data_IF_278880595647
#
_entry.id   IF_278880595647
#
_cell.length_a   1.000
_cell.length_b   1.000
_cell.length_c   1.000
_cell.angle_alpha   90.00
_cell.angle_beta   90.00
_cell.angle_gamma   90.00
#
_symmetry.space_group_name_H-M   'P 1'
#
loop_
_entity.id
_entity.type
_entity.pdbx_description
1 polymer ?
#
# COMPACT_ATOMS: atom_id res chain seq x y z
N UNK A 1 -3.19 -3.23 33.43
CA UNK A 1 -4.90 -3.00 32.60
C UNK A 1 -4.30 -2.43 31.11
N UNK A 2 -3.11 -2.33 30.98
CA UNK A 2 -3.12 -1.81 29.20
C UNK A 2 -3.38 -2.68 28.46
N UNK A 3 -2.76 -4.17 28.54
CA UNK A 3 -2.73 -4.89 27.41
C UNK A 3 -3.96 -5.38 26.78
N UNK A 4 -5.04 -5.77 27.37
CA UNK A 4 -6.32 -6.13 26.29
C UNK A 4 -7.20 -4.61 25.80
N UNK A 5 -6.66 -3.27 26.33
CA UNK A 5 -6.98 -2.55 25.56
C UNK A 5 -5.72 -2.31 23.98
N UNK A 6 -4.78 -2.49 24.28
CA UNK A 6 -3.84 -1.90 23.29
C UNK A 6 -4.12 -3.28 21.93
N UNK A 7 -4.31 -4.97 22.39
CA UNK A 7 -4.82 -5.71 21.66
C UNK A 7 -5.87 -5.60 20.78
N UNK A 8 -7.02 -4.90 21.62
CA UNK A 8 -8.23 -4.51 21.15
C UNK A 8 -8.18 -3.40 19.68
N UNK A 9 -7.45 -2.42 20.25
CA UNK A 9 -6.93 -1.39 19.27
C UNK A 9 -6.33 -1.97 17.87
N UNK A 10 -5.03 -2.54 18.12
CA UNK A 10 -4.09 -3.36 17.23
C UNK A 10 -5.11 -4.12 16.36
N UNK A 11 -6.17 -5.15 16.58
CA UNK A 11 -6.62 -5.60 16.08
C UNK A 11 -7.84 -5.21 15.68
N UNK A 12 -8.59 -4.42 16.10
CA UNK A 12 -10.05 -3.47 15.67
C UNK A 12 -8.72 -2.53 14.01
N UNK A 13 -8.10 -2.26 14.16
CA UNK A 13 -7.29 -0.98 13.60
C UNK A 13 -6.35 -2.22 11.82
N UNK A 14 -6.10 -3.69 12.13
CA UNK A 14 -6.11 -4.36 10.89
C UNK A 14 -7.61 -4.75 10.64
N UNK A 15 -7.91 -4.42 11.37
CA UNK A 15 -9.99 -5.41 10.82
C UNK A 15 -10.33 -3.92 9.56
N UNK A 16 -10.52 -2.92 10.35
CA UNK A 16 -10.71 -1.74 9.33
C UNK A 16 -9.99 -1.28 8.43
N UNK A 17 -8.44 -1.70 8.61
CA UNK A 17 -7.75 -1.32 7.36
C UNK A 17 -7.67 -2.04 6.16
N UNK A 18 -8.02 -3.48 6.22
CA UNK A 18 -8.73 -4.92 5.65
C UNK A 18 -9.44 -4.50 5.01
N UNK A 19 -10.74 -3.94 5.30
CA UNK A 19 -12.09 -3.27 4.75
C UNK A 19 -11.59 -1.81 3.90
N UNK A 20 -11.06 -1.54 4.20
CA UNK A 20 -10.75 0.15 4.11
C UNK A 20 -11.15 0.31 2.51
N UNK A 21 -10.28 0.10 1.52
CA UNK A 21 -10.53 0.36 -0.09
C UNK A 21 -11.49 -0.74 -0.58
N UNK A 22 -12.53 -1.55 0.30
CA UNK A 22 -13.28 -2.53 -0.60
C UNK A 22 -14.35 -1.66 -1.67
N UNK A 23 -14.73 -0.60 -0.83
CA UNK A 23 -15.79 -0.04 -1.50
C UNK A 23 -15.33 0.72 -2.42
N UNK A 24 -13.80 1.13 -2.40
CA UNK A 24 -13.38 2.09 -4.24
C UNK A 24 -13.58 1.02 -4.90
N UNK A 25 -12.37 -0.34 -4.70
CA UNK A 25 -12.17 -1.23 -5.92
C UNK A 25 -13.64 -1.81 -6.20
N UNK A 26 -14.46 -2.22 -5.57
CA UNK A 26 -16.11 -2.45 -6.03
C UNK A 26 -16.91 -1.50 -6.73
N UNK A 27 -16.48 -0.18 -6.23
CA UNK A 27 -17.28 0.83 -7.25
C UNK A 27 -16.22 0.71 -8.31
N UNK A 28 -14.94 0.76 -8.78
CA UNK A 28 -14.08 0.71 -10.33
C UNK A 28 -14.83 -0.57 -10.86
N UNK A 29 -15.18 -1.78 -10.10
CA UNK A 29 -15.46 -3.19 -10.53
C UNK A 29 -17.11 -2.95 -11.57
N UNK A 30 -17.79 -2.28 -10.63
CA UNK A 30 -19.61 -2.32 -10.98
C UNK A 30 -19.68 -0.99 -11.93
N UNK A 31 -18.67 0.29 -12.20
CA UNK A 31 -18.53 1.36 -13.11
C UNK A 31 -18.08 0.81 -14.51
N UNK A 32 -17.10 -0.33 -14.31
CA UNK A 32 -16.16 -1.42 -15.60
C UNK A 32 -15.53 0.38 -16.20
N UNK A 33 -14.79 1.28 -15.03
CA UNK A 33 -14.13 2.13 -14.84
C UNK A 33 -13.52 2.99 -14.27
N UNK A 34 -12.14 3.52 -14.39
CA UNK A 34 -11.29 3.67 -13.63
C UNK A 34 -11.27 5.81 -13.39
N UNK A 35 -12.81 6.22 -13.82
CA UNK A 35 -12.70 7.33 -14.22
C UNK A 35 -13.60 7.88 -12.84
N UNK A 36 -12.54 8.97 -12.22
CA UNK A 36 -12.75 9.99 -10.52
C UNK A 36 -11.51 8.75 -10.11
N UNK A 37 -11.29 8.23 -9.94
CA UNK A 37 -9.91 7.67 -9.31
C UNK A 37 -8.91 8.26 -10.07
N UNK A 38 -7.75 9.17 -9.09
CA UNK A 38 -6.69 9.97 -9.22
C UNK A 38 -5.43 9.04 -9.27
N UNK A 39 -4.61 8.52 -10.19
CA UNK A 39 -3.89 8.07 -10.17
C UNK A 39 -2.42 8.50 -9.86
N UNK A 40 -2.06 9.49 -9.75
CA UNK A 40 -0.70 10.14 -9.01
C UNK A 40 -0.98 10.03 -7.64
N UNK A 41 -2.17 10.06 -7.15
CA UNK A 41 -2.69 10.27 -5.52
C UNK A 41 -2.43 8.53 -5.22
N UNK A 42 -2.76 7.78 -6.07
CA UNK A 42 -2.95 6.19 -5.70
C UNK A 42 -1.54 6.00 -5.71
N UNK A 43 -0.10 6.88 -6.43
CA UNK A 43 0.89 5.82 -6.73
C UNK A 43 1.85 6.65 -5.61
N UNK A 44 1.39 7.98 -4.67
CA UNK A 44 1.73 8.24 -4.17
C UNK A 44 1.27 7.94 -2.70
N UNK A 45 0.43 7.18 -2.35
CA UNK A 45 0.02 6.30 -1.37
C UNK A 45 0.85 5.32 -1.65
N UNK A 46 0.90 4.09 -2.35
CA UNK A 46 1.76 3.16 -2.39
C UNK A 46 3.41 3.50 -2.18
N UNK A 47 3.81 4.52 -3.04
CA UNK A 47 5.05 5.16 -2.55
C UNK A 47 5.22 5.12 -0.49
N UNK A 48 4.51 6.12 0.00
CA UNK A 48 4.44 6.36 0.99
C UNK A 48 4.00 4.95 1.94
N UNK A 49 3.56 3.80 1.54
CA UNK A 49 3.57 2.19 2.25
C UNK A 49 4.33 1.60 2.00
N UNK A 50 4.63 1.71 0.80
CA UNK A 50 6.34 1.07 0.53
C UNK A 50 7.05 1.57 1.31
N UNK A 51 7.94 2.86 1.16
CA UNK A 51 8.98 3.00 2.15
C UNK A 51 8.49 3.20 3.60
N UNK A 52 7.30 3.59 4.22
CA UNK A 52 7.01 3.00 5.84
C UNK A 52 7.07 1.52 6.03
N UNK A 53 6.91 0.58 5.00
CA UNK A 53 6.70 -0.76 5.63
C UNK A 53 8.13 -1.16 5.73
N UNK A 54 8.97 -0.52 4.66
CA UNK A 54 10.39 -0.92 4.61
C UNK A 54 11.27 -0.39 5.88
N UNK A 55 10.56 0.91 5.79
CA UNK A 55 11.54 1.69 7.14
C UNK A 55 11.47 0.62 8.34
N UNK A 56 9.84 0.32 8.80
CA UNK A 56 9.36 -0.74 10.04
C UNK A 56 10.28 -1.78 9.80
N UNK A 57 10.23 -2.78 8.44
CA UNK A 57 10.74 -4.04 8.87
C UNK A 57 12.46 -3.64 8.43
N UNK A 58 12.66 -2.90 8.61
CA UNK A 58 14.41 -2.49 8.34
C UNK A 58 14.67 -2.55 10.11
N UNK A 59 14.44 -1.60 10.50
CA UNK A 59 14.57 -1.35 12.26
C UNK A 59 13.85 -2.28 12.99
N UNK A 60 13.61 -3.46 12.71
CA UNK A 60 12.86 -4.50 13.23
C UNK A 60 12.18 -4.40 14.36
N UNK A 61 11.01 -3.27 13.98
CA UNK A 61 9.66 -2.84 14.67
C UNK A 61 8.26 -4.37 15.05
N UNK A 62 8.57 -4.02 15.70
CA UNK A 62 7.26 -5.44 16.37
C UNK A 62 6.08 -5.18 14.93
N UNK A 63 5.90 -6.70 14.58
CA UNK A 63 5.42 -6.74 13.42
C UNK A 63 3.81 -6.28 13.52
N UNK A 64 2.91 -6.40 14.78
CA UNK A 64 1.10 -5.31 14.90
C UNK A 64 1.86 -4.27 14.62
N UNK A 65 3.00 -3.46 14.94
CA UNK A 65 3.14 -2.18 14.33
C UNK A 65 2.99 -1.54 13.16
N UNK A 66 3.03 -2.94 12.21
CA UNK A 66 3.00 -1.91 10.60
C UNK A 66 2.14 -3.10 9.78
N UNK A 67 1.79 -3.99 10.31
CA UNK A 67 0.78 -4.86 9.19
C UNK A 67 -0.23 -4.48 8.95
N UNK A 68 -1.01 -3.30 8.97
CA UNK A 68 -1.66 -2.85 8.62
C UNK A 68 -1.16 -2.15 7.36
N UNK A 69 -0.06 -1.77 6.91
CA UNK A 69 0.27 -1.53 5.70
C UNK A 69 0.77 -1.99 4.63
N UNK A 70 1.20 -3.29 4.84
CA UNK A 70 0.55 -4.41 4.01
C UNK A 70 -0.18 -5.13 3.20
N UNK A 71 -1.54 -4.88 4.28
CA UNK A 71 -3.30 -4.86 3.78
C UNK A 71 -2.88 -3.70 2.95
N UNK A 72 -2.95 -2.42 3.30
CA UNK A 72 -3.63 -1.40 2.49
C UNK A 72 -2.92 -1.73 1.07
N UNK A 73 -1.49 -1.77 1.01
CA UNK A 73 -0.71 -1.69 0.09
C UNK A 73 -1.04 -2.92 -1.00
N UNK A 74 -1.66 -3.62 -0.43
CA UNK A 74 -2.25 -4.63 -1.36
C UNK A 74 -3.10 -4.14 -1.82
N UNK A 75 -4.10 -3.96 -1.13
CA UNK A 75 -5.32 -3.39 -1.85
C UNK A 75 -4.87 -2.39 -2.88
N UNK A 76 -4.15 -1.06 -2.70
CA UNK A 76 -3.81 -0.25 -3.79
C UNK A 76 -3.03 -0.86 -4.95
N UNK A 77 -2.44 -1.71 -4.71
CA UNK A 77 -1.78 -2.31 -6.28
C UNK A 77 -3.21 -3.12 -6.72
N UNK A 78 -3.98 -3.54 -6.25
CA UNK A 78 -5.24 -4.41 -6.70
C UNK A 78 -6.18 -3.12 -7.35
N UNK A 79 -6.29 -2.08 -6.69
CA UNK A 79 -6.73 -1.16 -7.31
C UNK A 79 -5.95 -0.31 -8.70
N UNK A 80 -4.85 -0.11 -8.54
CA UNK A 80 -3.49 -0.05 -9.26
C UNK A 80 -4.06 -0.39 -10.57
N UNK A 81 -4.12 -1.99 -10.77
CA UNK A 81 -4.30 -3.32 -11.60
C UNK A 81 -5.50 -2.46 -12.10
N UNK A 82 -6.69 -2.39 -11.40
CA UNK A 82 -8.21 -2.49 -11.81
C UNK A 82 -7.85 -0.83 -12.76
N UNK A 83 -7.32 -0.16 -12.43
CA UNK A 83 -7.22 1.13 -12.91
C UNK A 83 -6.44 1.16 -14.47
N UNK A 84 -5.31 0.21 -14.96
CA UNK A 84 -4.81 0.37 -15.79
C UNK A 84 -5.48 -0.95 -16.89
N UNK A 85 -6.30 -1.81 -16.16
CA UNK A 85 -6.98 -3.00 -16.63
C UNK A 85 -8.21 -2.03 -17.49
N UNK A 86 -8.78 -1.00 -16.84
CA UNK A 86 -10.04 -0.42 -17.52
C UNK A 86 -9.82 0.95 -18.26
N UNK A 87 -8.58 1.04 -18.24
CA UNK A 87 -7.73 2.77 -19.05
C UNK A 87 -7.28 1.98 -20.32
N UNK A 88 -7.56 0.55 -20.17
CA UNK A 88 -6.62 0.45 -21.60
C UNK A 88 -5.12 0.24 -21.98
N UNK A 89 -4.42 0.39 -20.78
CA UNK A 89 -3.06 0.72 -20.47
C UNK A 89 -2.37 -0.37 -19.75
N UNK A 90 -2.42 -2.03 -20.05
CA UNK A 90 -1.88 -2.85 -19.14
C UNK A 90 -0.22 -2.73 -19.76
N UNK A 91 -0.15 -2.26 -20.41
CA UNK A 91 1.89 -2.20 -20.49
C UNK A 91 2.15 -1.14 -19.32
N UNK A 92 1.52 0.00 -18.90
CA UNK A 92 1.82 0.57 -17.80
C UNK A 92 2.03 -0.16 -16.63
N UNK A 93 1.10 -1.34 -16.05
CA UNK A 93 1.05 -1.73 -15.20
C UNK A 93 1.95 -2.66 -14.67
N UNK A 94 3.08 -3.17 -16.26
CA UNK A 94 4.02 -3.83 -15.70
C UNK A 94 5.02 -2.83 -15.41
N UNK A 95 5.70 -1.28 -16.01
CA UNK A 95 5.89 -0.48 -16.06
C UNK A 95 6.02 -0.36 -14.57
N UNK A 96 4.96 0.12 -14.02
CA UNK A 96 5.05 0.52 -12.49
C UNK A 96 4.85 -0.37 -11.61
N UNK A 97 4.91 -1.96 -11.85
CA UNK A 97 5.02 -3.09 -11.24
C UNK A 97 6.79 -3.36 -10.97
N UNK A 98 7.49 -3.19 -12.00
CA UNK A 98 8.55 -3.27 -12.02
C UNK A 98 9.80 -1.88 -11.39
N UNK A 99 8.94 -0.80 -11.49
CA UNK A 99 9.22 0.74 -10.75
C UNK A 99 9.02 0.33 -9.35
N UNK A 100 8.32 -0.46 -8.78
CA UNK A 100 8.00 -0.36 -7.13
C UNK A 100 9.18 -1.79 -7.09
N UNK A 101 8.81 -2.71 -7.55
CA UNK A 101 9.80 -4.17 -6.98
C UNK A 101 11.12 -3.17 -6.76
N UNK A 102 11.97 -2.35 -8.17
CA UNK A 102 13.08 -1.98 -8.09
C UNK A 102 12.98 -0.85 -6.73
N UNK A 103 12.17 -0.29 -6.32
CA UNK A 103 12.38 0.82 -5.27
C UNK A 103 12.32 0.03 -4.28
N UNK A 104 11.47 -0.64 -3.92
CA UNK A 104 12.09 -2.05 -2.83
C UNK A 104 13.61 -2.36 -2.53
N UNK A 105 14.35 -2.63 -3.57
CA UNK A 105 15.87 -2.74 -3.82
C UNK A 105 16.51 -1.51 -3.49
N UNK A 106 16.33 -0.53 -4.18
CA UNK A 106 16.97 0.69 -3.97
C UNK A 106 17.31 1.24 -2.35
N UNK A 107 15.64 1.19 -1.40
CA UNK A 107 15.85 1.35 -0.13
C UNK A 107 16.78 0.71 0.79
N UNK A 108 16.91 -0.45 0.08
CA UNK A 108 17.22 -2.00 0.62
C UNK A 108 19.09 -1.44 0.39
N UNK A 109 19.83 -0.67 -0.56
CA UNK A 109 21.01 -0.45 -0.43
C UNK A 109 21.57 0.24 0.20
N UNK A 110 21.06 1.18 1.08
CA UNK A 110 21.76 2.11 2.49
C UNK A 110 20.97 2.54 3.24
N UNK A 111 20.90 2.54 4.41
CA UNK A 111 20.24 3.37 5.72
C UNK A 111 19.82 4.39 5.52
N UNK A 112 21.02 5.46 4.81
CA UNK A 112 20.87 6.67 4.99
C UNK A 112 19.52 6.83 3.90
N UNK A 113 19.62 6.07 3.01
CA UNK A 113 18.40 6.18 2.22
C UNK A 113 16.81 5.92 2.78
N UNK A 114 16.41 5.10 2.96
CA UNK A 114 15.39 4.53 4.28
C UNK A 114 15.45 6.00 5.11
N UNK A 115 16.16 6.79 5.66
CA UNK A 115 16.21 7.27 6.95
C UNK A 115 15.56 8.59 6.01
N UNK A 116 16.43 9.40 4.71
CA UNK A 116 16.05 10.27 3.78
C UNK A 116 14.47 10.28 3.54
N UNK A 117 14.11 9.09 3.21
CA UNK A 117 12.22 8.68 2.81
C UNK A 117 11.37 8.92 3.49
N UNK A 118 11.73 8.55 5.09
CA UNK A 118 10.87 8.75 5.71
C UNK A 118 10.64 9.73 6.36
#
# INVERSE_FOLDING_TARGET
MEAPLLWFCNYSALGVSAALKLPQISSVLRARSARGISLPSLLLELAGFLVFLRYQSYYEYPLLTYLECPILLTQDLVLLLCIFHFSGHVERAAFYSALFVSAWFVLSLRKWIMDLAM
#
